data_IF_171433929521
#
_entry.id   IF_171433929521
#
_cell.length_a   1.000
_cell.length_b   1.000
_cell.length_c   1.000
_cell.angle_alpha   90.00
_cell.angle_beta   90.00
_cell.angle_gamma   90.00
#
_symmetry.space_group_name_H-M   'P 1'
#
loop_
_entity.id
_entity.type
_entity.pdbx_description
1 polymer ?
#
# COMPACT_ATOMS: atom_id res chain seq x y z
N UNK A 1 -26.95 2.54 -20.30
CA UNK A 1 -25.41 2.54 -19.92
C UNK A 1 -24.65 3.69 -20.97
N UNK A 2 -24.08 4.10 -20.19
CA UNK A 2 -22.85 5.09 -20.86
C UNK A 2 -21.48 4.79 -21.06
N UNK A 3 -21.26 4.53 -22.62
CA UNK A 3 -19.82 3.70 -23.36
C UNK A 3 -18.95 4.98 -22.52
N UNK A 4 -18.66 5.78 -21.82
CA UNK A 4 -17.92 7.06 -21.49
C UNK A 4 -16.47 5.93 -20.88
N UNK A 5 -16.79 5.63 -20.16
CA UNK A 5 -15.66 4.41 -19.67
C UNK A 5 -14.50 4.07 -20.48
N UNK A 6 -15.14 3.75 -21.57
CA UNK A 6 -14.11 3.47 -22.58
C UNK A 6 -12.96 3.93 -23.10
N UNK A 7 -13.48 5.20 -23.16
CA UNK A 7 -12.70 6.86 -23.51
C UNK A 7 -12.03 6.73 -22.21
N UNK A 8 -12.41 6.63 -21.09
CA UNK A 8 -11.48 7.15 -19.52
C UNK A 8 -10.70 6.09 -20.03
N UNK A 9 -10.61 4.82 -20.18
CA UNK A 9 -9.73 4.22 -19.77
C UNK A 9 -8.61 4.07 -20.72
N UNK A 10 -9.05 4.56 -21.96
CA UNK A 10 -7.91 4.61 -23.28
C UNK A 10 -7.34 6.14 -22.81
N UNK A 11 -8.03 6.85 -22.18
CA UNK A 11 -7.01 8.24 -21.66
C UNK A 11 -6.36 7.92 -20.70
N UNK A 12 -6.57 7.15 -20.01
CA UNK A 12 -5.93 6.78 -18.63
C UNK A 12 -4.38 6.08 -19.31
N UNK A 13 -4.67 4.83 -20.06
CA UNK A 13 -3.28 4.53 -20.92
C UNK A 13 -2.31 5.33 -21.69
N UNK A 14 -2.89 5.75 -22.26
CA UNK A 14 -2.08 6.94 -22.98
C UNK A 14 -1.52 8.02 -22.07
N UNK A 15 -2.47 8.38 -21.29
CA UNK A 15 -1.51 9.74 -20.39
C UNK A 15 -0.43 8.74 -19.63
N UNK A 16 -1.12 7.93 -19.39
CA UNK A 16 0.27 7.57 -18.09
C UNK A 16 1.24 6.90 -19.03
N UNK A 17 1.30 6.52 -20.11
CA UNK A 17 2.56 5.76 -21.09
C UNK A 17 2.75 7.08 -21.39
N UNK A 18 2.48 8.33 -21.78
CA UNK A 18 3.52 9.52 -22.26
C UNK A 18 4.15 9.74 -21.16
N UNK A 19 3.38 9.83 -19.69
CA UNK A 19 4.16 10.90 -18.82
C UNK A 19 5.16 9.91 -18.18
N UNK A 20 4.87 8.36 -18.50
CA UNK A 20 5.98 7.49 -17.87
C UNK A 20 7.16 7.75 -18.61
N UNK A 21 6.81 7.28 -20.02
CA UNK A 21 8.28 8.02 -20.86
C UNK A 21 9.00 8.90 -20.35
N UNK A 22 8.25 10.35 -20.41
CA UNK A 22 8.79 11.63 -19.46
C UNK A 22 9.42 11.45 -18.20
N UNK A 23 8.62 10.93 -17.64
CA UNK A 23 9.23 10.86 -16.16
C UNK A 23 10.88 9.66 -16.10
N UNK A 24 10.60 8.47 -16.99
CA UNK A 24 11.70 7.34 -17.45
C UNK A 24 13.16 8.48 -18.12
N UNK A 25 12.90 9.40 -18.72
CA UNK A 25 13.44 10.22 -19.03
C UNK A 25 14.32 11.20 -18.00
N UNK A 26 13.68 11.67 -16.81
CA UNK A 26 13.86 12.22 -15.88
C UNK A 26 14.77 11.72 -14.84
N UNK A 27 14.96 10.11 -15.12
CA UNK A 27 15.61 9.16 -14.56
C UNK A 27 14.33 8.76 -13.43
N UNK A 28 13.17 8.68 -13.24
CA UNK A 28 12.51 9.06 -12.41
C UNK A 28 11.39 7.64 -12.64
N UNK A 29 10.78 6.43 -12.08
CA UNK A 29 10.09 5.40 -12.13
C UNK A 29 9.14 5.63 -12.82
N UNK A 30 8.22 5.45 -13.99
CA UNK A 30 7.41 5.65 -14.05
C UNK A 30 6.08 5.68 -13.52
N UNK A 31 6.25 4.88 -12.80
CA UNK A 31 4.46 5.20 -11.57
C UNK A 31 4.41 6.41 -10.99
N UNK A 32 5.42 7.26 -10.89
CA UNK A 32 4.99 8.56 -10.80
C UNK A 32 4.53 9.69 -11.95
N UNK A 33 4.93 9.11 -13.14
CA UNK A 33 4.21 9.24 -14.25
C UNK A 33 2.39 8.90 -14.17
N UNK A 34 2.83 7.59 -14.01
CA UNK A 34 0.74 7.55 -13.90
C UNK A 34 0.22 8.22 -12.67
N UNK A 35 0.92 8.29 -11.59
CA UNK A 35 0.45 9.43 -10.58
C UNK A 35 -0.48 10.93 -10.76
N UNK A 36 1.07 11.02 -11.72
CA UNK A 36 0.78 12.71 -12.71
C UNK A 36 -0.02 12.35 -13.73
N UNK A 37 -0.27 11.48 -14.78
CA UNK A 37 -1.55 11.06 -15.32
C UNK A 37 -2.69 11.20 -14.42
N UNK A 38 -3.09 10.73 -13.31
CA UNK A 38 -4.53 11.06 -12.96
C UNK A 38 -4.36 12.43 -12.75
N UNK A 39 -3.42 12.76 -11.70
CA UNK A 39 -3.22 13.71 -11.09
C UNK A 39 -3.86 14.99 -12.26
N UNK A 40 -2.92 15.34 -13.39
CA UNK A 40 -3.63 16.29 -14.13
C UNK A 40 -4.55 16.43 -14.84
N UNK A 41 -5.47 14.81 -15.62
CA UNK A 41 -6.42 14.23 -15.99
C UNK A 41 -7.83 14.72 -15.37
N UNK A 42 -7.33 14.24 -14.13
CA UNK A 42 -8.66 14.70 -12.27
C UNK A 42 -9.19 15.88 -12.33
N UNK A 43 -9.92 16.05 -11.18
CA UNK A 43 -10.52 17.06 -10.64
C UNK A 43 -9.48 18.41 -10.51
N UNK A 44 -8.20 18.06 -9.66
CA UNK A 44 -7.18 18.84 -9.58
C UNK A 44 -6.96 19.87 -10.48
N UNK A 45 -6.53 19.44 -11.67
CA UNK A 45 -6.40 20.04 -12.56
C UNK A 45 -7.15 20.21 -14.10
N UNK A 46 -7.51 19.37 -15.40
CA UNK A 46 -8.06 19.11 -16.26
C UNK A 46 -9.47 19.22 -15.84
N UNK A 47 -10.04 18.11 -14.97
CA UNK A 47 -11.13 17.74 -14.35
C UNK A 47 -12.01 16.89 -15.76
N UNK A 48 -11.33 16.50 -16.23
CA UNK A 48 -11.29 15.38 -17.75
C UNK A 48 -12.03 14.25 -17.14
N UNK A 49 -11.02 13.38 -16.41
CA UNK A 49 -11.66 12.26 -16.02
C UNK A 49 -12.26 12.17 -14.49
N UNK A 50 -13.01 11.79 -14.22
CA UNK A 50 -13.94 11.40 -12.74
C UNK A 50 -13.61 10.61 -12.10
N UNK A 51 -13.16 9.95 -10.61
CA UNK A 51 -13.32 8.21 -10.16
C UNK A 51 -15.03 8.32 -10.65
N UNK A 52 -15.26 7.06 -11.17
CA UNK A 52 -16.08 6.37 -11.27
C UNK A 52 -16.47 4.70 -10.01
N UNK A 53 -17.33 3.95 -9.86
CA UNK A 53 -17.51 2.96 -9.25
C UNK A 53 -16.55 2.17 -9.95
N UNK A 54 -17.08 1.78 -11.39
CA UNK A 54 -16.30 1.02 -12.29
C UNK A 54 -14.29 1.04 -12.34
N UNK A 55 -14.14 2.48 -12.02
CA UNK A 55 -12.46 2.66 -12.56
C UNK A 55 -12.15 2.46 -10.71
N UNK A 56 -12.79 2.37 -9.62
CA UNK A 56 -12.33 1.88 -8.04
C UNK A 56 -12.38 0.71 -8.18
N UNK A 57 -12.93 -0.11 -8.70
CA UNK A 57 -13.26 -1.26 -8.35
C UNK A 57 -12.41 -2.09 -9.90
N UNK A 58 -11.85 -1.53 -10.76
CA UNK A 58 -11.08 -2.19 -11.60
C UNK A 58 -9.34 -1.37 -11.41
N UNK A 59 -9.12 -0.33 -10.37
CA UNK A 59 -8.12 -0.14 -9.61
C UNK A 59 -7.95 -0.99 -8.77
N UNK A 60 -8.74 -1.53 -7.74
CA UNK A 60 -8.59 -2.29 -6.79
C UNK A 60 -8.41 -3.65 -7.51
N UNK A 61 -9.08 -4.09 -8.11
CA UNK A 61 -8.69 -5.21 -9.21
C UNK A 61 -6.70 -5.13 -9.45
N UNK A 62 -6.70 -3.80 -9.72
CA UNK A 62 -5.57 -3.71 -10.29
C UNK A 62 -4.17 -4.15 -9.18
N UNK A 63 -4.40 -3.35 -7.72
CA UNK A 63 -3.52 -3.19 -6.82
C UNK A 63 -3.51 -4.62 -6.51
N UNK A 64 -4.78 -5.68 -6.06
CA UNK A 64 -4.50 -6.76 -5.62
C UNK A 64 -3.95 -8.01 -6.95
N UNK A 65 -3.71 -8.06 -8.00
CA UNK A 65 -3.13 -8.33 -8.89
C UNK A 65 -1.62 -8.06 -9.31
N UNK A 66 -1.70 -6.82 -8.69
CA UNK A 66 -0.19 -6.21 -8.69
C UNK A 66 0.16 -6.87 -7.49
N UNK A 67 0.08 -6.84 -6.41
CA UNK A 67 0.43 -7.24 -5.30
C UNK A 67 0.41 -8.79 -5.37
N UNK A 68 -0.31 -9.68 -6.09
CA UNK A 68 0.07 -10.94 -6.19
C UNK A 68 1.37 -11.55 -7.26
N UNK A 69 1.55 -10.57 -8.21
CA UNK A 69 2.65 -10.71 -8.95
C UNK A 69 4.20 -10.61 -8.21
N UNK A 70 3.79 -9.57 -6.80
CA UNK A 70 4.68 -9.00 -6.14
C UNK A 70 5.15 -10.61 -5.28
N UNK A 71 4.17 -10.85 -4.93
CA UNK A 71 4.25 -12.30 -4.38
C UNK A 71 5.06 -13.47 -5.16
N UNK A 72 4.11 -13.48 -6.30
CA UNK A 72 5.11 -14.90 -7.25
C UNK A 72 6.79 -14.36 -7.52
N UNK A 73 6.71 -13.45 -7.36
CA UNK A 73 8.40 -12.75 -7.78
C UNK A 73 9.36 -13.00 -6.30
N UNK A 74 8.48 -13.03 -5.33
CA UNK A 74 9.19 -13.10 -3.63
C UNK A 74 9.55 -14.49 -3.39
N UNK A 75 11.06 -14.33 -2.92
CA UNK A 75 11.38 -16.12 -2.12
C UNK A 75 10.94 -16.01 -1.15
N UNK A 76 9.80 -17.57 0.01
CA UNK A 76 9.81 -17.20 0.83
C UNK A 76 11.14 -17.22 1.96
N UNK A 77 12.09 -18.19 1.68
CA UNK A 77 12.89 -18.00 2.53
C UNK A 77 13.87 -16.74 2.49
N UNK A 78 14.15 -16.31 1.78
CA UNK A 78 14.59 -14.57 1.65
C UNK A 78 13.56 -13.42 2.46
N UNK A 79 12.43 -13.66 2.72
CA UNK A 79 11.35 -13.16 3.44
C UNK A 79 11.43 -13.57 4.81
N UNK A 80 11.66 -14.94 4.96
CA UNK A 80 12.34 -15.42 6.44
C UNK A 80 13.54 -14.58 7.11
N UNK A 81 14.20 -14.24 6.16
CA UNK A 81 15.57 -14.23 6.35
C UNK A 81 15.12 -12.78 6.99
N UNK A 82 15.21 -11.60 5.92
CA UNK A 82 14.80 -10.30 6.29
C UNK A 82 13.38 -9.77 7.19
N UNK A 83 12.96 -10.86 8.00
CA UNK A 83 11.85 -10.60 8.41
C UNK A 83 12.12 -10.24 9.61
N UNK A 84 13.17 -10.80 10.97
CA UNK A 84 13.33 -9.97 11.86
C UNK A 84 14.02 -8.02 11.25
N UNK A 85 14.29 -8.00 10.90
CA UNK A 85 15.17 -6.44 10.44
C UNK A 85 13.66 -5.71 9.64
N UNK A 86 12.43 -6.57 9.04
CA UNK A 86 11.77 -5.60 8.90
C UNK A 86 10.58 -5.13 9.54
N UNK A 87 10.45 -6.41 10.58
CA UNK A 87 9.70 -6.09 12.14
C UNK A 87 10.40 -4.95 12.56
N UNK A 88 11.40 -4.80 13.20
CA UNK A 88 12.61 -3.48 13.72
C UNK A 88 12.45 -2.32 12.82
N UNK A 89 12.36 -2.51 11.53
CA UNK A 89 12.48 -1.58 10.42
C UNK A 89 10.44 -0.69 10.39
N UNK A 90 9.65 -1.56 10.53
CA UNK A 90 8.39 -1.20 10.72
C UNK A 90 7.80 -0.36 11.52
N UNK A 91 8.42 -1.59 13.27
CA UNK A 91 8.52 -0.94 14.22
C UNK A 91 8.53 0.53 14.27
N UNK A 92 9.96 0.94 14.43
CA UNK A 92 10.98 2.22 14.15
C UNK A 92 10.01 3.34 13.09
N UNK A 93 9.26 3.12 12.35
CA UNK A 93 9.07 3.26 10.93
C UNK A 93 7.70 3.95 11.05
N UNK A 94 6.97 3.23 12.30
CA UNK A 94 5.64 3.30 12.90
C UNK A 94 5.38 4.64 14.32
N UNK A 95 6.33 4.54 14.98
CA UNK A 95 6.41 5.05 16.79
C UNK A 95 7.21 6.18 16.09
N UNK A 96 8.35 6.57 15.00
CA UNK A 96 8.86 7.54 15.25
C UNK A 96 7.66 8.53 14.11
N UNK A 97 7.42 8.53 12.82
CA UNK A 97 6.50 9.51 12.21
C UNK A 97 5.23 9.10 12.97
N UNK A 98 4.44 8.83 13.80
CA UNK A 98 3.09 8.74 14.47
C UNK A 98 3.73 9.76 15.56
N UNK A 99 5.12 9.82 16.48
CA UNK A 99 5.37 10.96 17.31
C UNK A 99 5.30 12.22 16.49
N UNK A 100 6.48 12.04 15.75
CA UNK A 100 6.75 12.78 14.69
C UNK A 100 5.50 14.31 14.09
N UNK A 101 4.45 13.20 13.79
CA UNK A 101 2.85 14.11 13.21
C UNK A 101 2.41 14.44 13.99
N UNK A 102 2.41 13.54 15.36
CA UNK A 102 1.37 14.04 16.68
C UNK A 102 2.17 15.81 17.18
N UNK A 103 3.28 15.75 16.95
CA UNK A 103 3.96 16.69 17.65
C UNK A 103 3.69 17.81 16.88
N UNK A 104 3.66 17.81 15.29
CA UNK A 104 3.57 19.15 14.44
C UNK A 104 2.27 19.40 14.67
N UNK A 105 1.02 18.06 14.58
CA UNK A 105 -0.30 18.63 14.99
C UNK A 105 -0.46 19.33 16.32
N UNK A 106 0.13 19.21 17.05
CA UNK A 106 0.12 19.90 18.53
C UNK A 106 0.16 21.03 17.89
N UNK A 107 1.33 21.89 17.16
CA UNK A 107 1.46 23.33 17.16
C UNK A 107 0.38 24.33 16.17
N UNK A 108 -0.26 22.97 15.33
CA UNK A 108 -1.27 23.61 14.20
C UNK A 108 -2.75 23.79 15.49
N UNK A 109 -2.69 22.73 15.89
CA UNK A 109 -3.90 22.81 16.72
C UNK A 109 -4.64 23.19 17.87
N UNK A 110 -5.87 24.25 17.67
CA UNK A 110 -5.72 25.40 18.72
C UNK A 110 -6.40 24.53 20.09
N UNK A 111 -5.51 24.66 20.93
CA UNK A 111 -5.56 24.16 22.32
C UNK A 111 -7.38 24.18 23.19
N UNK A 112 -8.00 24.28 22.36
CA UNK A 112 -9.58 24.70 23.45
C UNK A 112 -10.53 23.78 23.05
N UNK A 113 -10.08 22.46 22.16
CA UNK A 113 -10.98 21.36 22.29
C UNK A 113 -10.82 20.42 22.52
N UNK A 114 -11.96 19.59 23.60
CA UNK A 114 -11.92 18.41 24.46
C UNK A 114 -11.09 17.55 24.02
N UNK A 115 -10.49 17.22 22.82
CA UNK A 115 -10.03 16.07 22.11
C UNK A 115 -8.99 16.65 21.16
N UNK A 116 -8.38 17.43 21.36
CA UNK A 116 -6.90 17.62 20.64
C UNK A 116 -5.82 17.11 20.77
N UNK A 117 -5.85 16.32 22.11
CA UNK A 117 -4.66 15.28 21.96
C UNK A 117 -5.25 13.85 21.10
N UNK A 118 -6.32 13.80 21.17
CA UNK A 118 -6.62 12.29 19.91
C UNK A 118 -6.51 13.02 18.75
N UNK A 119 -7.27 13.87 17.80
CA UNK A 119 -6.74 14.53 16.47
C UNK A 119 -5.23 14.51 16.66
N UNK A 120 -4.56 15.12 17.43
CA UNK A 120 -3.11 15.08 16.88
C UNK A 120 -2.67 13.65 17.11
N UNK A 121 -2.70 12.74 17.68
CA UNK A 121 -2.16 11.48 17.57
C UNK A 121 -2.70 10.98 16.23
N UNK A 122 -4.04 10.95 15.99
CA UNK A 122 -4.80 10.72 14.98
C UNK A 122 -3.65 11.18 13.24
N UNK A 123 -3.43 12.26 13.48
CA UNK A 123 -2.78 12.61 12.59
C UNK A 123 -0.99 12.06 12.64
N UNK A 124 -0.40 11.80 13.44
CA UNK A 124 0.54 10.53 13.70
C UNK A 124 0.47 9.60 12.81
N UNK A 125 -0.71 9.28 13.23
CA UNK A 125 -1.51 7.36 12.96
C UNK A 125 -0.96 7.38 11.26
N UNK A 126 -2.07 8.52 11.09
CA UNK A 126 -1.91 9.05 9.58
C UNK A 126 -0.50 9.15 8.23
N UNK A 127 0.48 9.65 9.60
CA UNK A 127 1.93 9.38 9.00
C UNK A 127 2.74 8.38 9.67
N UNK A 128 2.01 7.16 9.75
CA UNK A 128 2.41 6.30 9.80
C UNK A 128 2.06 4.76 8.27
N UNK A 129 1.69 5.67 7.93
CA UNK A 129 1.06 4.25 7.00
C UNK A 129 1.73 4.54 5.69
N UNK A 130 2.41 3.78 4.82
CA UNK A 130 3.40 3.77 3.39
C UNK A 130 2.12 3.12 2.57
N UNK A 131 2.20 2.93 0.97
CA UNK A 131 2.34 3.09 0.23
C UNK A 131 2.95 1.59 -0.10
N UNK A 132 2.62 -0.17 0.17
CA UNK A 132 3.05 -0.96 -0.33
C UNK A 132 3.25 -1.18 -2.29
N UNK A 133 2.40 -0.65 -2.49
CA UNK A 133 2.29 -0.71 -3.99
C UNK A 133 2.81 0.02 -4.88
N UNK A 134 3.01 1.46 -4.52
CA UNK A 134 4.12 2.03 -4.85
C UNK A 134 5.50 1.68 -4.78
N UNK A 135 5.92 1.25 -3.23
CA UNK A 135 7.03 0.82 -3.19
C UNK A 135 7.82 -0.54 -4.18
N UNK A 136 7.03 -1.42 -3.61
CA UNK A 136 6.80 -2.43 -4.78
C UNK A 136 7.18 -2.26 -6.14
N UNK A 137 6.38 -1.73 -6.90
CA UNK A 137 6.29 -1.41 -8.25
C UNK A 137 7.65 -0.62 -8.74
N UNK A 138 7.95 0.20 -7.92
CA UNK A 138 9.15 1.14 -7.78
C UNK A 138 10.52 0.24 -7.73
N UNK A 139 10.51 -0.84 -6.89
CA UNK A 139 11.67 -1.69 -6.91
C UNK A 139 12.01 -2.63 -8.04
N UNK A 140 10.61 -3.01 -8.35
CA UNK A 140 10.35 -4.08 -9.18
C UNK A 140 10.85 -3.15 -10.99
N UNK A 141 10.28 -2.30 -10.97
CA UNK A 141 10.61 -1.66 -12.38
C UNK A 141 12.47 -1.11 -12.09
N UNK A 142 13.10 -1.31 -11.00
CA UNK A 142 14.59 -0.47 -10.65
C UNK A 142 15.26 -2.23 -10.67
N UNK A 143 14.63 -3.36 -10.76
CA UNK A 143 14.95 -4.54 -11.12
C UNK A 143 15.63 -4.94 -9.41
N UNK A 144 15.48 -4.00 -8.44
CA UNK A 144 16.04 -4.74 -6.93
C UNK A 144 15.11 -5.30 -5.92
N UNK A 145 13.86 -5.60 -6.52
CA UNK A 145 13.06 -6.03 -5.41
C UNK A 145 13.42 -7.48 -4.83
N UNK A 146 14.03 -8.21 -5.71
CA UNK A 146 14.68 -9.35 -4.91
C UNK A 146 15.81 -9.03 -4.02
N UNK A 147 16.38 -7.98 -3.68
CA UNK A 147 17.82 -7.67 -3.42
C UNK A 147 17.74 -7.85 -1.69
N UNK A 148 18.83 -8.29 -0.72
CA UNK A 148 18.15 -8.03 0.66
C UNK A 148 17.73 -6.48 1.22
N UNK A 149 17.64 -5.51 0.65
CA UNK A 149 17.27 -4.25 0.73
C UNK A 149 15.70 -4.47 0.46
N UNK A 150 15.64 -4.78 -1.11
CA UNK A 150 14.40 -4.65 -1.84
C UNK A 150 13.70 -5.66 -0.69
N UNK A 151 13.79 -6.96 -0.08
CA UNK A 151 13.10 -7.89 0.97
C UNK A 151 12.67 -7.32 2.07
N UNK A 152 13.68 -6.71 2.78
CA UNK A 152 13.52 -5.82 3.99
C UNK A 152 12.34 -4.79 3.72
N UNK A 153 12.74 -3.82 2.66
CA UNK A 153 11.59 -2.49 2.72
C UNK A 153 10.25 -3.46 2.38
N UNK A 154 10.22 -5.00 2.05
CA UNK A 154 8.82 -5.46 1.69
C UNK A 154 8.56 -6.04 2.52
N UNK A 155 9.37 -6.80 3.95
CA UNK A 155 9.25 -7.20 4.64
C UNK A 155 8.60 -6.02 5.58
N UNK A 156 8.72 -5.07 6.08
CA UNK A 156 8.95 -4.13 6.83
C UNK A 156 7.26 -3.05 6.04
N UNK A 157 6.98 -3.41 4.97
CA UNK A 157 5.96 -2.61 4.35
C UNK A 157 4.83 -3.70 4.63
N UNK A 158 4.90 -4.86 4.75
CA UNK A 158 3.35 -5.67 4.81
C UNK A 158 3.63 -5.61 6.52
N UNK A 159 4.54 -5.91 7.25
CA UNK A 159 4.50 -5.82 8.80
C UNK A 159 4.01 -4.01 9.05
N UNK A 160 4.19 -2.53 8.54
CA UNK A 160 3.74 -1.64 9.03
C UNK A 160 2.24 -1.32 8.62
N UNK A 161 1.86 -2.20 7.39
CA UNK A 161 0.36 -2.33 7.80
C UNK A 161 -0.70 -2.89 8.73
N UNK A 162 0.10 -3.85 8.82
CA UNK A 162 -0.71 -4.44 10.43
C UNK A 162 -0.84 -2.96 11.38
N UNK A 163 1.07 -3.33 11.60
CA UNK A 163 1.00 -1.82 12.60
C UNK A 163 0.05 -1.02 12.64
N UNK A 164 -0.17 -0.60 11.46
CA UNK A 164 -0.71 0.70 11.43
C UNK A 164 -2.38 0.35 11.58
N UNK A 165 -3.13 -0.92 11.35
CA UNK A 165 -3.99 -1.43 12.13
C UNK A 165 -4.42 -1.02 13.41
N UNK A 166 -3.38 -1.59 13.86
CA UNK A 166 -3.21 -1.79 15.31
C UNK A 166 -3.14 -0.23 15.89
N UNK A 167 -2.43 0.44 15.70
CA UNK A 167 -2.35 1.94 16.00
C UNK A 167 -3.63 2.61 15.66
N UNK A 168 -4.10 2.21 14.44
CA UNK A 168 -5.54 2.82 14.16
C UNK A 168 -6.44 2.86 14.93
N UNK A 169 -6.84 1.14 15.54
CA UNK A 169 -7.86 1.00 16.48
C UNK A 169 -7.83 0.89 17.70
N UNK A 170 -6.16 1.30 18.27
CA UNK A 170 -6.28 2.16 19.31
C UNK A 170 -6.47 3.45 19.64
N UNK A 171 -6.59 4.29 18.70
CA UNK A 171 -6.75 5.36 18.75
C UNK A 171 -8.23 5.70 18.45
N UNK A 172 -8.78 5.10 17.73
CA UNK A 172 -10.27 4.86 17.65
C UNK A 172 -11.05 4.46 18.75
N UNK A 173 -10.36 3.34 19.89
CA UNK A 173 -10.88 2.68 20.41
C UNK A 173 -11.25 3.99 22.04
N UNK A 174 -9.95 4.28 22.12
CA UNK A 174 -9.33 5.43 22.97
C UNK A 174 -10.56 6.66 22.77
N UNK A 175 -10.69 6.84 21.23
CA UNK A 175 -11.69 8.26 21.06
C UNK A 175 -13.25 8.35 20.77
N UNK A 176 -13.82 6.91 21.79
CA UNK A 176 -15.10 6.42 22.21
C UNK A 176 -16.30 6.00 20.76
N UNK A 177 -15.52 5.39 20.09
CA UNK A 177 -16.22 4.52 19.06
C UNK A 177 -15.94 3.34 19.54
N UNK A 178 -17.07 3.08 20.27
CA UNK A 178 -17.80 1.68 21.01
C UNK A 178 -17.88 -0.22 20.27
N UNK A 179 -16.92 0.29 19.31
CA UNK A 179 -16.86 -0.75 18.36
C UNK A 179 -15.65 -1.84 17.97
N UNK A 180 -14.46 -0.39 18.61
CA UNK A 180 -12.92 -1.17 18.36
C UNK A 180 -12.87 -2.12 19.22
N UNK A 181 -12.82 -3.20 19.58
CA UNK A 181 -12.07 -3.94 20.66
C UNK A 181 -10.66 -4.93 19.90
N UNK A 182 -9.66 -3.58 20.66
CA UNK A 182 -8.21 -4.88 20.16
C UNK A 182 -7.98 -5.91 20.27
N UNK A 183 -8.26 -6.59 20.54
CA UNK A 183 -8.01 -7.97 21.74
C UNK A 183 -8.89 -8.35 20.17
N UNK A 184 -10.17 -8.01 19.59
CA UNK A 184 -10.94 -8.86 18.37
C UNK A 184 -9.93 -8.63 17.18
N UNK A 185 -9.36 -7.35 17.06
CA UNK A 185 -8.34 -7.07 15.83
C UNK A 185 -6.74 -7.65 16.16
N UNK A 186 -6.66 -8.19 16.77
CA UNK A 186 -5.43 -8.94 16.99
C UNK A 186 -5.70 -10.53 17.32
N UNK A 187 -6.59 -11.03 17.46
CA UNK A 187 -6.87 -12.15 17.03
C UNK A 187 -7.39 -12.48 15.52
N UNK A 188 -8.31 -11.37 15.37
CA UNK A 188 -8.27 -11.66 13.95
C UNK A 188 -7.18 -11.60 12.95
N UNK A 189 -6.59 -10.67 13.23
CA UNK A 189 -4.99 -10.96 12.57
C UNK A 189 -4.22 -11.97 12.48
N UNK A 190 -3.98 -12.44 14.01
CA UNK A 190 -3.12 -13.52 14.37
C UNK A 190 -4.21 -15.28 13.80
N UNK A 191 -5.31 -15.04 13.36
CA UNK A 191 -6.34 -15.78 12.73
C UNK A 191 -6.19 -15.96 11.59
N UNK A 192 -5.96 -14.79 11.05
CA UNK A 192 -5.56 -14.38 9.30
C UNK A 192 -4.23 -14.84 8.77
N UNK A 193 -2.83 -14.67 9.63
CA UNK A 193 -1.93 -15.45 9.20
C UNK A 193 -1.60 -17.26 9.53
N UNK A 194 -2.29 -17.42 10.84
CA UNK A 194 -2.78 -18.84 10.70
C UNK A 194 -3.70 -19.91 9.43
N UNK A 195 -4.44 -18.97 9.55
CA UNK A 195 -5.26 -19.36 8.21
C UNK A 195 -4.66 -19.24 6.62
N UNK A 196 -3.94 -18.29 6.20
CA UNK A 196 -2.58 -18.29 5.23
C UNK A 196 -1.62 -19.13 5.29
N UNK A 197 -1.06 -20.05 6.18
CA UNK A 197 -0.62 -21.00 6.42
C UNK A 197 -0.85 -22.44 5.97
N UNK A 198 -2.37 -22.57 6.92
CA UNK A 198 -2.95 -23.95 6.55
C UNK A 198 -3.72 -23.83 4.97
N UNK A 199 -3.64 -22.96 4.54
CA UNK A 199 -4.46 -22.64 3.33
C UNK A 199 -2.96 -23.00 1.79
N UNK A 200 -1.72 -22.17 2.46
CA UNK A 200 -0.41 -22.51 1.75
C UNK A 200 -0.17 -23.88 1.70
N UNK A 201 -0.57 -24.64 3.05
CA UNK A 201 0.05 -26.24 3.10
C UNK A 201 -0.36 -26.69 2.09
N UNK A 202 -2.21 -26.66 2.25
CA UNK A 202 -3.21 -27.49 1.11
C UNK A 202 -2.93 -27.13 0.00
N UNK A 203 -2.60 -25.98 -0.34
CA UNK A 203 -2.55 -25.60 -1.72
C UNK A 203 -1.19 -25.99 -2.70
N UNK A 204 -0.04 -25.87 -1.63
CA UNK A 204 1.02 -26.71 -2.24
C UNK A 204 1.04 -28.37 -2.34
N UNK A 205 0.70 -28.59 -1.60
CA UNK A 205 0.61 -30.23 -1.79
C UNK A 205 -0.94 -30.70 -2.57
N UNK A 206 -1.73 -29.91 -2.68
CA UNK A 206 -2.84 -29.94 -3.88
C UNK A 206 -1.85 -30.05 -5.31
N UNK A 207 -1.65 -28.95 -5.59
CA UNK A 207 -0.79 -28.39 -6.80
C UNK A 207 0.25 -30.01 -7.25
N UNK A 208 1.51 -30.25 -5.59
CA UNK A 208 2.24 -30.73 -6.23
C UNK A 208 1.51 -32.51 -6.88
N UNK A 209 0.70 -32.70 -5.82
CA UNK A 209 -0.31 -33.97 -6.46
C UNK A 209 -0.82 -33.78 -7.44
N UNK A 210 -1.37 -32.42 -8.15
CA UNK A 210 -2.20 -32.58 -9.50
C UNK A 210 -1.27 -32.37 -10.36
N UNK A 211 0.00 -31.68 -10.32
CA UNK A 211 1.26 -32.12 -11.40
C UNK A 211 1.61 -33.21 -11.69
N UNK A 212 1.84 -34.34 -10.41
CA UNK A 212 2.87 -35.45 -10.44
C UNK A 212 1.41 -36.78 -11.26
N UNK A 213 0.17 -36.20 -10.89
CA UNK A 213 -0.87 -37.18 -11.26
C UNK A 213 -1.92 -36.91 -12.25
N UNK A 214 -1.89 -35.87 -12.81
CA UNK A 214 -2.63 -35.17 -14.22
C UNK A 214 -1.88 -34.95 -15.11
N UNK A 215 -1.51 -35.68 -16.02
CA UNK A 215 -0.72 -35.14 -17.11
C UNK A 215 -1.76 -34.50 -18.19
N UNK A 216 -1.99 -33.50 -18.20
CA UNK A 216 -2.66 -32.34 -18.85
C UNK A 216 -1.84 -31.81 -19.99
N UNK A 217 -2.26 -31.33 -20.77
CA UNK A 217 -1.96 -30.62 -22.37
C UNK A 217 -1.90 -28.94 -22.02
N UNK A 218 -3.22 -28.95 -21.32
CA UNK A 218 -3.70 -27.38 -20.88
C UNK A 218 -2.73 -26.86 -19.74
N UNK A 219 -1.47 -26.20 -19.94
CA UNK A 219 -1.47 -25.33 -19.34
C UNK A 219 -1.89 -24.15 -18.47
N UNK A 220 -3.18 -23.59 -19.23
CA UNK A 220 -3.93 -22.41 -18.88
C UNK A 220 -5.04 -22.79 -17.21
N UNK A 221 -4.82 -23.50 -17.19
CA UNK A 221 -5.46 -24.43 -16.01
C UNK A 221 -4.89 -23.94 -14.18
N UNK A 222 -3.24 -23.95 -14.67
CA UNK A 222 -2.32 -23.01 -13.26
C UNK A 222 -2.67 -21.99 -13.15
N UNK A 223 -2.55 -20.73 -14.24
CA UNK A 223 -3.21 -19.58 -13.68
C UNK A 223 -4.01 -18.97 -13.52
N UNK A 224 -5.18 -19.90 -13.80
CA UNK A 224 -6.88 -19.80 -13.77
C UNK A 224 -6.97 -19.87 -12.03
N UNK A 225 -6.31 -21.43 -11.68
CA UNK A 225 -6.64 -21.86 -10.54
C UNK A 225 -5.43 -20.35 -9.59
N UNK A 226 -4.29 -20.23 -9.74
CA UNK A 226 -3.41 -19.12 -8.99
C UNK A 226 -4.39 -17.67 -8.81
N UNK A 227 -5.27 -17.62 -10.17
CA UNK A 227 -6.23 -16.28 -9.99
C UNK A 227 -7.19 -16.20 -8.92
N UNK A 228 -8.22 -17.45 -8.82
CA UNK A 228 -8.55 -17.93 -8.27
C UNK A 228 -8.70 -17.96 -6.67
N UNK A 229 -7.00 -18.29 -6.60
CA UNK A 229 -6.61 -18.29 -5.07
C UNK A 229 -6.07 -17.18 -4.67
N UNK A 230 -5.66 -16.42 -5.29
CA UNK A 230 -5.68 -14.88 -5.23
C UNK A 230 -6.71 -14.09 -4.93
N UNK A 231 -7.88 -14.10 -5.78
CA UNK A 231 -9.09 -13.31 -5.32
C UNK A 231 -9.85 -13.73 -3.74
N UNK A 232 -9.33 -15.40 -3.63
CA UNK A 232 -10.09 -15.92 -2.58
C UNK A 232 -9.36 -15.18 -0.95
N UNK A 233 -8.06 -15.52 -1.57
CA UNK A 233 -7.27 -14.66 -0.26
C UNK A 233 -7.47 -13.63 0.18
N UNK A 234 -7.45 -12.35 -1.11
CA UNK A 234 -8.01 -11.06 -0.78
C UNK A 234 -9.41 -10.82 -0.25
N UNK A 235 -10.25 -11.61 -0.49
CA UNK A 235 -11.72 -11.53 -0.17
C UNK A 235 -11.37 -11.87 1.63
N UNK A 236 -10.85 -12.89 1.77
CA UNK A 236 -11.23 -13.29 2.90
C UNK A 236 -9.80 -12.67 3.88
N UNK A 237 -9.10 -11.64 3.42
CA UNK A 237 -8.53 -10.79 4.00
C UNK A 237 -9.37 -9.57 4.81
N UNK A 238 -9.67 -9.28 3.82
CA UNK A 238 -10.42 -8.16 4.14
C UNK A 238 -11.79 -8.15 4.83
N UNK A 239 -12.88 -9.14 4.20
CA UNK A 239 -14.40 -9.23 4.51
C UNK A 239 -14.14 -10.20 6.02
N UNK A 240 -13.05 -11.43 6.20
CA UNK A 240 -13.00 -12.13 7.31
C UNK A 240 -12.40 -11.55 8.34
N UNK A 241 -11.12 -11.29 7.81
CA UNK A 241 -10.17 -11.08 9.01
C UNK A 241 -10.00 -9.46 9.53
N UNK A 242 -10.54 -8.59 8.68
CA UNK A 242 -10.33 -6.80 8.09
C UNK A 242 -8.87 -6.48 8.23
N UNK A 243 -8.08 -6.98 7.57
CA UNK A 243 -6.33 -7.86 7.14
C UNK A 243 -6.82 -6.81 5.56
N UNK A 244 -5.92 -5.70 5.45
CA UNK A 244 -5.47 -5.24 3.85
C UNK A 244 -6.08 -5.94 3.03
N UNK A 245 -6.65 -6.50 1.67
CA UNK A 245 -6.85 -7.36 0.69
C UNK A 245 -5.64 -7.77 -0.40
N UNK A 246 -4.77 -6.63 -0.12
CA UNK A 246 -3.26 -6.34 -0.85
C UNK A 246 -2.71 -7.67 0.38
N UNK A 247 -2.37 -7.53 0.95
CA UNK A 247 -1.59 -8.79 1.90
C UNK A 247 -2.46 -9.93 1.53
N UNK A 248 -3.32 -10.55 1.33
CA UNK A 248 -4.24 -11.49 1.12
C UNK A 248 -3.70 -11.88 -0.21
N UNK A 249 -3.79 -11.05 -1.49
CA UNK A 249 -3.23 -11.50 -2.86
C UNK A 249 -1.45 -12.07 -2.48
N UNK A 250 -0.97 -10.95 -2.23
CA UNK A 250 0.36 -10.92 -1.47
C UNK A 250 1.15 -12.79 -1.12
N UNK A 251 0.33 -13.00 -0.17
CA UNK A 251 0.48 -14.10 0.46
C UNK A 251 -0.17 -15.45 -0.26
N UNK A 252 -1.64 -15.42 -1.06
CA UNK A 252 -1.59 -16.20 -2.63
C UNK A 252 -0.86 -16.38 -3.11
N UNK A 253 0.76 -15.20 -4.03
CA UNK A 253 1.14 -15.30 -4.59
C UNK A 253 2.53 -16.24 -3.91
N UNK A 254 3.08 -15.57 -3.00
CA UNK A 254 4.01 -16.55 -2.00
C UNK A 254 3.69 -17.67 -1.85
N UNK A 255 2.16 -18.19 -1.91
CA UNK A 255 2.20 -19.30 -1.63
C UNK A 255 2.60 -19.98 -3.42
N UNK A 256 2.08 -19.76 -4.38
CA UNK A 256 2.76 -19.70 -5.78
C UNK A 256 3.50 -19.83 -5.87
N UNK A 257 4.74 -19.22 -5.48
CA UNK A 257 5.96 -19.04 -5.96
C UNK A 257 7.11 -20.08 -5.24
N UNK A 258 5.98 -20.92 -4.34
CA UNK A 258 6.82 -22.10 -3.74
C UNK A 258 6.16 -23.31 -4.47
N UNK A 259 5.52 -23.40 -5.48
CA UNK A 259 5.38 -24.02 -6.64
C UNK A 259 6.22 -24.54 -7.99
N UNK A 260 6.28 -25.41 -8.56
CA UNK A 260 7.14 -25.56 -10.13
C UNK A 260 6.62 -24.82 -10.87
N UNK A 261 5.71 -24.48 -10.57
CA UNK A 261 4.71 -23.94 -11.93
C UNK A 261 4.88 -22.18 -11.93
N UNK A 262 5.12 -21.29 -10.47
CA UNK A 262 5.56 -20.32 -10.19
C UNK A 262 6.05 -19.44 -11.61
N UNK A 263 7.04 -19.65 -12.14
CA UNK A 263 7.58 -19.14 -13.49
C UNK A 263 6.94 -18.58 -14.29
N UNK A 264 5.67 -19.97 -15.05
CA UNK A 264 4.86 -19.75 -15.87
C UNK A 264 3.66 -18.88 -15.56
N UNK A 265 3.05 -18.69 -14.01
CA UNK A 265 2.62 -18.94 -14.13
C UNK A 265 2.23 -16.98 -13.88
N UNK A 266 3.92 -16.83 -13.34
CA UNK A 266 4.32 -15.20 -13.51
C UNK A 266 4.29 -14.21 -14.86
N UNK A 267 4.78 -15.16 -15.59
CA UNK A 267 4.56 -14.68 -17.41
C UNK A 267 3.35 -14.71 -17.21
N UNK A 268 1.90 -15.42 -17.63
CA UNK A 268 1.32 -15.01 -17.95
C UNK A 268 0.53 -14.09 -17.10
N UNK A 269 0.48 -13.42 -15.86
CA UNK A 269 0.31 -12.70 -15.21
C UNK A 269 0.98 -11.23 -15.42
N UNK A 270 1.79 -11.24 -15.66
CA UNK A 270 2.30 -10.00 -16.38
C UNK A 270 1.90 -9.27 -17.03
N UNK A 271 1.60 -9.58 -17.98
CA UNK A 271 0.91 -8.73 -19.39
C UNK A 271 -0.60 -8.18 -18.95
N UNK A 272 -1.25 -8.55 -17.81
CA UNK A 272 -2.24 -8.16 -17.67
C UNK A 272 -2.16 -6.96 -16.61
N UNK A 273 -1.40 -7.15 -15.75
CA UNK A 273 -1.10 -5.93 -14.31
C UNK A 273 -0.09 -5.19 -15.41
N UNK A 274 1.04 -4.89 -16.28
CA UNK A 274 1.45 -3.82 -16.57
C UNK A 274 0.73 -3.55 -17.54
N UNK A 275 0.00 -3.95 -18.41
CA UNK A 275 -0.56 -3.01 -19.56
C UNK A 275 -2.00 -2.34 -19.26
N UNK A 276 -2.68 -3.04 -18.55
CA UNK A 276 -4.14 -2.47 -18.00
C UNK A 276 -3.78 -1.93 -16.29
N UNK A 277 -3.76 -2.73 -15.63
CA UNK A 277 -4.27 -2.85 -14.08
C UNK A 277 -3.48 -1.55 -13.45
N UNK A 278 -1.79 -1.95 -13.81
CA UNK A 278 -1.51 -0.95 -12.99
C UNK A 278 -1.47 0.43 -13.54
N UNK A 279 -1.28 0.71 -14.79
CA UNK A 279 -1.90 2.14 -15.03
C UNK A 279 -2.56 3.03 -14.37
N UNK A 280 -4.32 2.15 -14.50
CA UNK A 280 -5.18 2.18 -14.26
C UNK A 280 -5.15 2.68 -12.47
N UNK A 281 -4.73 1.56 -11.90
CA UNK A 281 -4.26 1.92 -10.29
C UNK A 281 -3.80 3.05 -10.22
N UNK A 282 -2.71 3.17 -10.61
CA UNK A 282 -2.08 4.53 -10.17
C UNK A 282 -2.45 5.59 -10.12
N UNK A 283 -3.32 5.98 -11.71
CA UNK A 283 -3.55 6.89 -11.98
C UNK A 283 -4.97 7.50 -11.03
N UNK A 284 -5.99 6.38 -10.29
CA UNK A 284 -6.73 6.56 -10.21
C UNK A 284 -6.71 7.16 -8.32
N UNK A 285 -5.43 6.70 -8.07
CA UNK A 285 -4.38 7.43 -6.78
C UNK A 285 -4.93 9.17 -7.45
N UNK A 286 -4.52 9.42 -8.49
CA UNK A 286 -4.03 10.38 -9.00
C UNK A 286 -5.94 11.43 -8.87
N UNK A 287 -6.51 10.85 -9.21
CA UNK A 287 -7.87 11.25 -9.73
C UNK A 287 -8.84 11.15 -8.41
N UNK A 288 -8.42 10.77 -7.27
CA UNK A 288 -9.05 10.75 -6.20
C UNK A 288 -8.48 12.42 -5.56
N UNK A 289 -7.20 13.15 -5.99
CA UNK A 289 -6.72 14.31 -5.23
C UNK A 289 -7.63 15.05 -5.71
N UNK A 290 -8.34 15.57 -4.91
CA UNK A 290 -9.34 17.11 -4.83
C UNK A 290 -8.54 18.22 -4.07
N UNK A 291 -8.03 19.26 -4.20
CA UNK A 291 -7.24 20.59 -3.88
C UNK A 291 -8.47 21.07 -3.30
N UNK A 292 -8.54 21.34 -1.69
CA UNK A 292 -9.46 22.45 -1.54
C UNK A 292 -8.99 23.85 -1.62
N UNK A 293 -9.38 24.96 -1.09
CA UNK A 293 -9.09 25.83 -1.33
C UNK A 293 -8.35 26.33 0.55
N UNK A 294 -7.10 26.56 -0.16
CA UNK A 294 -5.97 26.53 0.79
C UNK A 294 -5.69 27.71 1.33
N UNK A 295 -5.78 28.12 2.73
CA UNK A 295 -5.22 29.27 2.78
C UNK A 295 -3.67 29.32 3.80
N UNK A 296 -3.14 30.23 3.98
CA UNK A 296 -1.27 30.61 3.85
C UNK A 296 -1.23 29.64 5.51
N UNK A 297 -2.23 29.45 6.29
CA UNK A 297 -2.20 28.75 7.22
C UNK A 297 -1.69 26.88 6.89
N UNK A 298 -3.01 26.93 6.18
CA UNK A 298 -2.91 25.51 5.82
C UNK A 298 -1.61 24.68 4.99
N UNK A 299 -1.49 25.71 3.74
CA UNK A 299 -0.08 25.67 3.16
C UNK A 299 1.04 25.92 3.72
N UNK A 300 1.48 26.20 4.59
CA UNK A 300 2.55 26.32 5.90
C UNK A 300 2.23 24.66 6.37
N UNK A 301 1.38 24.59 7.05
CA UNK A 301 0.96 22.97 7.58
C UNK A 301 1.04 21.67 6.42
N UNK A 302 0.77 22.10 5.23
CA UNK A 302 0.91 21.04 4.38
C UNK A 302 2.22 20.48 4.01
N UNK A 303 3.36 21.44 3.67
CA UNK A 303 4.75 21.49 3.54
C UNK A 303 5.67 20.96 4.61
N UNK A 304 5.10 21.81 5.89
CA UNK A 304 5.69 20.83 7.05
C UNK A 304 5.13 19.72 7.18
N UNK A 305 3.93 19.22 7.15
CA UNK A 305 3.47 17.54 7.21
C UNK A 305 4.54 17.04 6.15
N UNK A 306 4.30 17.21 4.88
CA UNK A 306 5.44 16.24 3.83
C UNK A 306 7.13 16.05 5.00
N UNK A 307 7.64 17.06 5.17
CA UNK A 307 8.89 17.32 5.53
C UNK A 307 8.87 16.20 6.94
N UNK A 308 7.94 16.35 7.97
CA UNK A 308 8.08 15.81 9.04
C UNK A 308 7.91 14.35 8.34
N UNK A 309 6.66 13.70 7.66
CA UNK A 309 6.74 12.33 6.95
C UNK A 309 7.89 11.41 6.54
N UNK A 310 8.57 12.72 5.84
CA UNK A 310 10.01 11.97 4.95
C UNK A 310 10.82 12.23 5.90
N UNK A 311 11.30 12.78 6.85
CA UNK A 311 12.24 12.76 7.97
C UNK A 311 11.85 11.72 8.95
N UNK A 312 11.04 11.73 9.43
CA UNK A 312 10.64 10.63 10.26
C UNK A 312 10.10 9.55 10.02
N UNK A 313 10.21 9.07 8.73
CA UNK A 313 10.34 7.63 7.94
C UNK A 313 11.73 7.15 7.74
N UNK A 314 12.25 8.22 7.31
CA UNK A 314 13.49 8.08 6.81
C UNK A 314 14.75 7.64 7.69
N UNK A 315 14.11 8.48 8.89
CA UNK A 315 15.17 8.36 10.64
C UNK A 315 14.72 7.14 11.02
N UNK A 316 13.56 7.27 11.12
CA UNK A 316 12.94 5.58 11.90
C UNK A 316 13.38 4.54 10.95
N UNK A 317 12.97 3.93 9.95
CA UNK A 317 12.98 3.01 9.20
C UNK A 317 14.95 2.87 9.06
N UNK A 318 15.57 3.67 9.09
CA UNK A 318 16.91 3.70 8.87
C UNK A 318 17.46 3.34 10.34
N UNK A 319 17.28 3.63 11.17
CA UNK A 319 17.28 3.45 12.89
C UNK A 319 16.99 1.92 12.55
N UNK A 320 15.99 1.84 12.63
CA UNK A 320 15.14 0.04 12.63
C UNK A 320 16.75 -0.90 11.93
N UNK A 321 16.82 -0.58 10.88
CA UNK A 321 17.73 -1.26 9.72
C UNK A 321 18.41 -0.98 10.67
N UNK A 322 19.49 -0.18 11.25
CA UNK A 322 20.70 0.02 12.09
C UNK A 322 20.81 -0.72 13.50
N UNK A 323 19.73 -0.98 13.95
CA UNK A 323 19.77 -1.84 14.95
C UNK A 323 19.83 -2.93 14.75
N UNK A 324 19.37 -3.70 13.85
CA UNK A 324 19.42 -5.27 13.07
C UNK A 324 21.40 -5.17 12.73
N UNK A 325 21.89 -4.16 12.36
CA UNK A 325 23.34 -4.49 11.99
C UNK A 325 23.61 -4.01 11.03
N UNK A 326 22.98 -3.56 9.87
CA UNK A 326 23.20 -3.30 8.53
C UNK A 326 24.19 -2.03 7.95
N UNK A 327 24.61 -1.88 7.12
CA UNK A 327 25.72 -1.33 6.30
C UNK A 327 24.60 0.72 6.37
N UNK A 328 25.56 1.56 6.66
CA UNK A 328 24.82 2.75 6.53
C UNK A 328 24.17 3.04 4.90
N UNK A 329 24.76 2.26 4.15
CA UNK A 329 23.84 2.88 2.75
C UNK A 329 22.64 1.82 2.80
N UNK A 330 22.84 0.81 3.34
CA UNK A 330 21.40 -0.32 3.10
C UNK A 330 20.40 0.53 4.23
N UNK A 331 21.07 1.60 5.18
CA UNK A 331 19.66 1.73 6.32
C UNK A 331 19.35 3.23 5.39
N UNK A 332 19.85 3.93 5.06
CA UNK A 332 19.45 5.25 4.36
C UNK A 332 18.91 4.64 2.47
N UNK A 333 18.90 3.49 1.84
CA UNK A 333 18.25 3.40 1.04
C UNK A 333 17.07 2.18 1.46
N UNK A 334 16.80 1.68 2.81
CA UNK A 334 15.71 0.71 3.17
C UNK A 334 14.56 2.36 3.81
N UNK A 335 15.10 3.24 4.71
CA UNK A 335 14.94 4.41 4.82
C UNK A 335 14.08 5.34 4.13
N UNK A 336 14.69 5.66 2.30
CA UNK A 336 14.21 6.30 1.95
C UNK A 336 13.11 5.51 1.27
N UNK A 337 13.10 4.10 0.39
CA UNK A 337 12.25 3.02 0.31
C UNK A 337 11.18 2.85 1.16
N UNK A 338 11.09 3.41 2.30
CA UNK A 338 9.50 3.34 2.87
C UNK A 338 9.07 4.74 3.39
N UNK A 339 9.57 5.86 2.33
CA UNK A 339 8.58 6.87 2.40
C UNK A 339 7.56 7.18 1.54
N UNK A 340 7.16 6.48 0.53
CA UNK A 340 6.09 6.48 0.05
C UNK A 340 4.78 6.07 0.12
N UNK A 341 3.80 7.22 0.36
CA UNK A 341 2.70 7.29 1.12
C UNK A 341 1.58 7.03 -0.42
N UNK A 342 0.37 6.71 -0.33
CA UNK A 342 -0.75 6.85 -1.49
C UNK A 342 -1.95 6.01 -0.65
N UNK A 343 -2.99 5.47 -1.03
CA UNK A 343 -3.97 5.00 -0.78
C UNK A 343 -3.87 4.80 0.68
N UNK A 344 -3.24 3.87 1.25
CA UNK A 344 -3.53 3.26 2.43
C UNK A 344 -3.59 4.88 3.35
N UNK A 345 -2.72 5.55 3.36
CA UNK A 345 -3.20 7.27 4.26
C UNK A 345 -4.47 7.39 3.92
N UNK A 346 -5.41 7.27 2.83
CA UNK A 346 -6.22 7.68 2.22
C UNK A 346 -7.26 7.09 3.03
N UNK A 347 -7.25 5.63 3.12
CA UNK A 347 -8.16 5.05 3.78
C UNK A 347 -8.18 5.07 5.61
N UNK A 348 -6.79 5.12 5.68
CA UNK A 348 -6.86 5.27 7.46
C UNK A 348 -7.38 6.81 7.55
N UNK A 349 -7.19 7.91 7.18
CA UNK A 349 -8.13 9.10 7.10
C UNK A 349 -9.33 8.82 6.92
N UNK A 350 -10.13 8.26 5.97
CA UNK A 350 -11.51 8.27 5.83
C UNK A 350 -11.83 7.50 7.31
N UNK A 351 -11.53 6.54 7.57
CA UNK A 351 -11.97 5.47 8.91
C UNK A 351 -11.83 6.21 10.28
N UNK A 352 -11.03 7.27 10.40
CA UNK A 352 -10.77 7.93 11.33
C UNK A 352 -12.09 9.12 11.13
N UNK A 353 -12.41 9.48 10.25
CA UNK A 353 -13.39 10.75 9.98
C UNK A 353 -15.11 10.38 10.55
N UNK A 354 -15.12 8.92 9.65
CA UNK A 354 -16.59 8.39 9.62
C UNK A 354 -16.58 7.72 11.64
N UNK A 355 -15.15 7.59 12.14
CA UNK A 355 -15.23 7.51 13.51
C UNK A 355 -15.84 8.80 14.74
N UNK A 356 -16.43 10.11 14.33
CA UNK A 356 -16.73 10.87 14.29
C UNK A 356 -15.73 12.13 14.86
N UNK A 357 -13.91 12.10 14.44
CA UNK A 357 -12.89 13.16 14.04
C UNK A 357 -13.54 13.86 13.41
N UNK A 358 -14.82 14.78 13.29
CA UNK A 358 -14.73 15.53 12.19
C UNK A 358 -14.12 16.77 11.65
N UNK A 359 -13.61 17.39 13.22
CA UNK A 359 -13.03 17.91 13.48
C UNK A 359 -11.18 18.03 12.81
N UNK A 360 -11.07 16.10 12.26
CA UNK A 360 -9.52 16.50 11.60
C UNK A 360 -9.96 16.58 9.87
N UNK A 361 -11.74 17.16 9.65
CA UNK A 361 -11.75 17.37 7.81
C UNK A 361 -10.73 18.73 7.66
N UNK A 362 -10.66 19.54 8.24
CA UNK A 362 -9.78 20.39 7.85
C UNK A 362 -8.14 19.89 7.66
N UNK A 363 -7.82 18.54 8.24
CA UNK A 363 -6.46 18.18 7.86
C UNK A 363 -6.76 17.45 6.62
N UNK A 364 -8.17 17.00 6.27
CA UNK A 364 -8.30 16.09 4.99
C UNK A 364 -7.73 16.20 3.65
N UNK A 365 -7.64 17.09 3.57
CA UNK A 365 -7.22 17.86 2.39
C UNK A 365 -5.80 17.77 1.91
N UNK A 366 -4.73 17.53 3.05
CA UNK A 366 -3.29 17.80 2.89
C UNK A 366 -3.07 16.54 3.50
N UNK A 367 -3.90 15.32 4.05
CA UNK A 367 -3.30 13.94 4.03
C UNK A 367 -3.33 13.73 2.13
N UNK A 368 -4.39 13.68 1.54
CA UNK A 368 -4.39 13.79 0.41
C UNK A 368 -2.92 14.18 -0.37
N UNK A 369 -2.74 15.29 -0.30
CA UNK A 369 -1.28 16.25 -1.04
C UNK A 369 -0.42 14.99 -0.41
N UNK A 370 -0.09 14.65 0.92
CA UNK A 370 0.71 14.32 1.56
C UNK A 370 1.25 12.78 0.87
N UNK A 371 0.04 12.30 0.29
CA UNK A 371 -0.31 11.00 -0.20
C UNK A 371 0.40 10.67 -1.72
N UNK A 372 0.51 12.12 -2.25
CA UNK A 372 0.71 12.26 -4.03
C UNK A 372 2.02 12.68 -3.62
N UNK A 373 2.68 13.54 -2.74
CA UNK A 373 3.57 14.17 -2.98
C UNK A 373 5.19 13.49 -2.22
N UNK A 374 4.20 12.27 -1.92
CA UNK A 374 5.41 10.90 -1.09
C UNK A 374 6.33 10.27 -2.25
#
# INVERSE_FOLDING_TARGET
MSYHYLVDIALILVSTKVLGILTKRLQMPQVVGALLAGLIMGPACLNIIHSTEFLSQVSELGVIVMMFTAGLGTSLDDLKQTGKTGFMVALCGVLIPLLGGAVLAAFFNDSGSANALMQNIFIGVVLTATSVSITVETLKEMGKLSTVVGNTILAAALIDDVLGLIALTIVTSIGGSADSNLLVVLIKIAAFFLFVIVVGMLVKKGMDWYIQNVHSTDLQRYPIFAFVLCLFLAFCAEELFGVADITGAFAAGLIISTTSKAKYIEVKFAPLSYLLLTPIFFASIGLEVDLPKMDGRLILFSVLLVIVAVLTKVLGCGLGAKLCGLKNHQCEQIGVGMVCRGEVALIVANKGMASGMENVAWFFGQVLFVGTAG
#
